data_IF_552574915534
#
_entry.id   IF_552574915534
#
_cell.length_a   1.000
_cell.length_b   1.000
_cell.length_c   1.000
_cell.angle_alpha   90.00
_cell.angle_beta   90.00
_cell.angle_gamma   90.00
#
_symmetry.space_group_name_H-M   'P 1'
#
loop_
_entity.id
_entity.type
_entity.pdbx_description
1 polymer ?
#
# COMPACT_ATOMS: atom_id res chain seq x y z
N UNK A 1 -46.62 -2.37 -21.41
CA UNK A 1 -45.47 -2.17 -20.34
C UNK A 1 -45.04 -0.72 -20.80
N UNK A 2 -44.99 -0.20 -19.11
CA UNK A 2 -44.57 1.37 -19.32
C UNK A 2 -42.85 0.96 -18.98
N UNK A 3 -41.86 1.32 -19.61
CA UNK A 3 -40.40 1.14 -19.88
C UNK A 3 -39.78 2.03 -18.95
N UNK A 4 -39.68 1.56 -17.53
CA UNK A 4 -39.10 2.74 -16.91
C UNK A 4 -37.61 2.89 -16.99
N UNK A 5 -37.20 4.09 -16.88
CA UNK A 5 -35.61 4.06 -17.17
C UNK A 5 -35.22 4.25 -15.46
N UNK A 6 -34.34 3.18 -15.44
CA UNK A 6 -33.50 3.17 -14.39
C UNK A 6 -32.48 4.48 -13.94
N UNK A 7 -32.87 4.81 -13.38
CA UNK A 7 -31.78 6.47 -12.97
C UNK A 7 -30.48 5.88 -12.81
N UNK A 8 -29.01 6.59 -13.38
CA UNK A 8 -28.05 6.66 -12.96
C UNK A 8 -27.67 6.55 -11.12
N UNK A 9 -27.18 5.28 -10.96
CA UNK A 9 -26.92 5.16 -9.67
C UNK A 9 -25.69 5.99 -9.14
N UNK A 10 -25.26 6.02 -7.91
CA UNK A 10 -24.58 6.88 -7.34
C UNK A 10 -22.65 5.89 -7.55
N UNK A 11 -22.08 6.65 -7.38
CA UNK A 11 -20.49 6.27 -7.43
C UNK A 11 -20.24 5.19 -6.20
N UNK A 12 -20.00 3.84 -6.76
CA UNK A 12 -19.37 2.54 -6.07
C UNK A 12 -20.85 2.22 -5.31
N UNK A 13 -21.94 2.07 -6.54
CA UNK A 13 -22.97 1.32 -6.05
C UNK A 13 -23.41 0.00 -7.13
N UNK A 14 -23.99 -1.05 -7.00
CA UNK A 14 -23.73 -2.00 -7.96
C UNK A 14 -25.65 -2.22 -8.35
N UNK A 15 -25.45 -2.52 -9.64
CA UNK A 15 -27.06 -2.69 -9.71
C UNK A 15 -27.07 -4.07 -9.09
N UNK A 16 -28.19 -4.04 -8.21
CA UNK A 16 -28.75 -5.76 -8.01
C UNK A 16 -30.36 -5.67 -7.78
N UNK A 17 -30.48 -7.31 -8.40
CA UNK A 17 -32.21 -7.76 -8.32
C UNK A 17 -32.37 -8.13 -7.07
N UNK A 18 -33.31 -7.71 -6.77
CA UNK A 18 -33.94 -8.47 -5.58
C UNK A 18 -34.23 -10.08 -5.37
N UNK A 19 -34.07 -10.15 -4.01
CA UNK A 19 -34.08 -11.65 -4.22
C UNK A 19 -35.20 -12.62 -4.25
N UNK A 20 -36.51 -11.86 -4.61
CA UNK A 20 -37.55 -11.84 -5.02
C UNK A 20 -37.64 -11.92 -7.01
N UNK A 21 -36.64 -11.33 -7.38
CA UNK A 21 -36.79 -11.17 -8.78
C UNK A 21 -37.88 -9.70 -8.96
N UNK A 22 -38.35 -9.30 -7.92
CA UNK A 22 -39.70 -8.02 -8.10
C UNK A 22 -39.37 -6.95 -8.63
N UNK A 23 -37.33 -6.25 -8.38
CA UNK A 23 -37.23 -5.16 -8.38
C UNK A 23 -35.72 -4.86 -8.74
N UNK A 24 -35.51 -4.15 -9.19
CA UNK A 24 -34.00 -3.62 -9.44
C UNK A 24 -33.50 -2.25 -8.27
N UNK A 25 -32.06 -2.68 -7.54
CA UNK A 25 -31.92 -1.10 -6.98
C UNK A 25 -30.64 -1.25 -6.68
N UNK A 26 -30.21 -0.11 -6.57
CA UNK A 26 -28.28 0.59 -6.72
C UNK A 26 -27.99 0.48 -5.27
N UNK A 27 -27.17 -0.47 -5.10
CA UNK A 27 -26.62 -0.86 -3.97
C UNK A 27 -25.25 -0.66 -3.51
N UNK A 28 -24.57 -0.98 -2.54
CA UNK A 28 -23.28 -0.12 -2.32
C UNK A 28 -23.02 -1.06 -2.35
N UNK A 29 -21.18 -1.55 -3.02
CA UNK A 29 -20.29 -2.36 -3.82
C UNK A 29 -20.42 -2.83 -2.40
N UNK A 30 -20.48 -4.11 -2.25
CA UNK A 30 -19.84 -4.72 -0.83
C UNK A 30 -18.48 -5.61 -1.24
N UNK A 31 -17.50 -4.80 -0.98
CA UNK A 31 -15.93 -5.38 -0.76
C UNK A 31 -15.31 -4.54 -2.36
N UNK A 32 -15.67 -3.66 -2.38
CA UNK A 32 -15.06 -2.52 -3.71
C UNK A 32 -14.44 -1.50 -2.67
N UNK A 33 -12.75 -1.76 -3.43
CA UNK A 33 -12.05 -0.72 -2.96
C UNK A 33 -12.11 0.60 -2.99
N UNK A 34 -12.00 1.82 -1.91
CA UNK A 34 -12.13 3.03 -1.85
C UNK A 34 -10.39 3.41 -2.52
N UNK A 35 -10.80 4.21 -3.15
CA UNK A 35 -9.36 5.22 -3.35
C UNK A 35 -9.11 6.23 -2.21
N UNK A 36 -8.27 6.42 -1.48
CA UNK A 36 -8.18 7.43 -0.12
C UNK A 36 -7.18 8.52 -0.76
N UNK A 37 -5.91 7.94 -1.26
CA UNK A 37 -5.20 8.55 -1.82
C UNK A 37 -4.25 8.34 -2.83
N UNK A 38 -3.25 9.19 -3.20
CA UNK A 38 -2.16 9.03 -3.87
C UNK A 38 -1.02 9.38 -4.56
N UNK A 39 0.17 9.17 -4.33
CA UNK A 39 1.76 10.56 -4.92
C UNK A 39 1.76 9.88 -6.40
N UNK A 40 2.04 10.85 -7.42
CA UNK A 40 2.09 10.16 -8.53
C UNK A 40 3.35 10.76 -9.05
N UNK A 41 4.00 11.68 -8.20
CA UNK A 41 5.50 12.01 -8.29
C UNK A 41 6.77 11.30 -8.14
N UNK A 42 7.44 11.05 -8.89
CA UNK A 42 8.47 9.88 -8.96
C UNK A 42 9.19 11.18 -7.72
N UNK A 43 9.23 9.84 -6.65
CA UNK A 43 10.61 10.35 -5.25
C UNK A 43 11.48 9.40 -5.08
N UNK A 44 13.15 9.77 -5.07
CA UNK A 44 14.16 8.71 -5.13
C UNK A 44 15.43 9.13 -3.66
N UNK A 45 15.85 8.25 -3.42
CA UNK A 45 16.86 8.44 -2.53
C UNK A 45 17.99 7.59 -2.67
N UNK A 46 19.54 7.88 -2.24
CA UNK A 46 20.59 7.52 -1.75
C UNK A 46 21.40 7.29 -0.33
N UNK A 47 20.03 7.33 0.60
CA UNK A 47 20.50 7.61 1.88
C UNK A 47 21.18 6.06 2.15
N UNK A 48 21.49 5.93 2.86
CA UNK A 48 22.25 4.77 3.53
C UNK A 48 21.78 4.61 4.67
N UNK A 49 21.37 5.43 5.34
CA UNK A 49 20.09 4.99 6.54
C UNK A 49 18.63 4.95 5.92
N UNK A 50 17.74 4.64 7.05
CA UNK A 50 16.63 4.33 6.94
C UNK A 50 16.06 6.22 6.86
N UNK A 51 15.59 6.30 5.49
CA UNK A 51 14.70 7.82 5.27
C UNK A 51 12.85 7.81 4.62
N UNK A 52 12.55 8.71 4.71
CA UNK A 52 11.11 9.03 3.82
C UNK A 52 11.89 8.70 2.72
N UNK A 53 10.99 8.51 1.42
CA UNK A 53 10.75 8.35 0.68
C UNK A 53 9.97 8.97 -0.19
N UNK A 54 8.80 8.57 -0.04
CA UNK A 54 7.40 9.37 -0.35
C UNK A 54 6.32 8.63 0.30
N UNK A 55 5.75 10.05 0.74
CA UNK A 55 4.25 10.12 1.53
C UNK A 55 3.46 10.67 0.82
N UNK A 56 1.79 9.88 1.32
CA UNK A 56 0.52 10.25 0.54
C UNK A 56 -0.02 10.53 2.08
N UNK A 57 -0.25 11.87 2.05
CA UNK A 57 -1.02 12.74 3.05
C UNK A 57 -2.08 13.00 3.10
N UNK A 58 -2.59 13.62 3.96
CA UNK A 58 -3.89 14.32 4.18
C UNK A 58 -5.17 13.10 4.26
N UNK A 59 -4.80 12.01 4.89
CA UNK A 59 -5.53 10.93 4.76
C UNK A 59 -6.48 11.05 5.79
N UNK A 60 -7.72 9.86 6.29
CA UNK A 60 -8.75 10.00 7.31
C UNK A 60 -9.54 8.18 6.99
N UNK A 61 -8.25 7.41 8.01
CA UNK A 61 -8.37 6.19 7.16
C UNK A 61 -8.35 5.84 8.89
N UNK A 62 -10.06 5.39 9.16
CA UNK A 62 -10.19 4.61 10.49
C UNK A 62 -9.45 3.37 10.87
N UNK A 63 -8.98 3.35 11.66
CA UNK A 63 -7.82 1.82 12.45
C UNK A 63 -8.81 0.81 12.16
N UNK A 64 -9.97 0.52 12.19
CA UNK A 64 -10.63 -0.50 11.54
C UNK A 64 -11.03 -0.87 10.32
N UNK A 65 -10.64 -0.11 9.26
CA UNK A 65 -10.27 0.07 8.10
C UNK A 65 -9.41 -0.89 7.50
N UNK A 66 -9.38 -1.90 6.59
CA UNK A 66 -8.11 -2.52 5.76
C UNK A 66 -7.64 -1.80 5.11
N UNK A 67 -6.69 -1.55 4.64
CA UNK A 67 -5.77 -1.17 3.82
C UNK A 67 -5.36 -1.67 2.93
N UNK A 68 -5.02 -1.45 1.11
CA UNK A 68 -4.51 -2.32 0.69
C UNK A 68 -3.18 -0.25 -0.24
N UNK A 69 -1.95 -0.94 -0.60
CA UNK A 69 -1.45 -0.26 -0.49
C UNK A 69 -0.56 -0.77 -2.24
N UNK A 70 -0.48 0.10 -3.05
CA UNK A 70 0.58 -0.38 -4.27
C UNK A 70 1.07 0.63 -4.76
N UNK A 71 2.37 0.10 -5.22
CA UNK A 71 3.58 1.37 -5.37
C UNK A 71 4.37 0.82 -6.67
N UNK A 72 4.49 1.40 -7.57
CA UNK A 72 5.92 1.23 -8.23
C UNK A 72 6.66 1.67 -7.67
N UNK A 73 8.22 0.37 -7.61
CA UNK A 73 9.39 0.61 -6.91
C UNK A 73 10.87 0.23 -7.96
N UNK A 74 11.87 0.84 -7.94
CA UNK A 74 12.69 0.23 -8.65
C UNK A 74 14.21 0.91 -7.85
N UNK A 75 15.18 0.12 -8.09
CA UNK A 75 16.31 0.77 -7.58
C UNK A 75 17.34 0.78 -9.15
N UNK A 76 19.03 1.23 -8.65
CA UNK A 76 19.95 1.31 -9.91
C UNK A 76 20.55 0.37 -9.44
N UNK A 77 21.65 -0.46 -10.42
CA UNK A 77 22.65 -1.09 -9.61
C UNK A 77 23.44 -0.65 -8.70
N UNK A 78 24.51 -1.49 -8.29
CA UNK A 78 24.52 -1.25 -6.89
C UNK A 78 25.78 -2.49 -5.92
N UNK A 79 26.51 -2.41 -5.28
CA UNK A 79 27.82 -3.21 -4.68
C UNK A 79 27.07 -3.68 -3.68
N UNK A 80 26.39 -3.26 -3.07
CA UNK A 80 25.90 -3.69 -1.69
C UNK A 80 25.21 -4.40 -1.25
N UNK A 81 25.05 -5.33 -0.47
CA UNK A 81 23.94 -6.56 0.01
C UNK A 81 22.50 -5.22 0.68
N UNK A 82 21.35 -5.81 0.77
CA UNK A 82 20.63 -5.40 1.94
C UNK A 82 20.02 -4.09 1.59
N UNK A 83 19.45 -3.64 0.10
CA UNK A 83 18.52 -3.03 -0.30
C UNK A 83 16.98 -2.95 0.38
N UNK A 84 16.62 -2.29 1.20
CA UNK A 84 15.46 -2.64 1.66
C UNK A 84 14.10 -1.53 1.46
N UNK A 85 12.97 -1.61 1.09
CA UNK A 85 11.86 -0.74 1.27
C UNK A 85 11.34 -1.19 2.50
N UNK A 86 10.75 -0.06 3.56
CA UNK A 86 10.06 0.09 4.88
C UNK A 86 8.83 0.72 4.68
N UNK A 87 8.00 0.65 5.68
CA UNK A 87 6.59 1.45 5.87
C UNK A 87 6.28 2.08 7.31
N UNK A 88 5.66 3.47 7.14
CA UNK A 88 5.65 4.31 8.24
C UNK A 88 4.26 4.40 8.24
N UNK A 89 3.45 4.42 9.16
CA UNK A 89 2.01 4.76 9.13
C UNK A 89 1.80 5.98 10.12
N UNK A 90 2.00 7.47 10.26
CA UNK A 90 1.66 8.49 10.62
C UNK A 90 3.15 8.90 10.62
N UNK A 91 3.87 8.63 11.84
CA UNK A 91 5.10 9.04 12.90
C UNK A 91 6.19 7.42 12.69
N UNK A 92 5.20 6.64 12.83
CA UNK A 92 5.38 5.41 13.18
C UNK A 92 5.98 4.40 12.52
N UNK A 93 7.84 4.23 12.06
CA UNK A 93 8.07 3.13 11.28
C UNK A 93 7.33 1.80 11.47
N UNK A 94 6.43 1.45 11.19
CA UNK A 94 5.80 -0.24 11.41
C UNK A 94 6.38 -1.60 10.57
N UNK A 95 7.02 -1.01 9.49
CA UNK A 95 8.35 -1.87 8.78
C UNK A 95 9.44 -1.20 8.83
N UNK A 96 10.77 -1.64 9.22
CA UNK A 96 12.02 -0.96 9.23
C UNK A 96 12.30 -0.98 7.38
N UNK A 97 13.15 0.17 6.68
CA UNK A 97 13.80 -0.10 5.95
C UNK A 97 15.49 -0.28 6.06
N UNK A 98 15.52 -1.82 5.99
CA UNK A 98 16.82 -2.10 6.85
C UNK A 98 17.39 -3.62 6.65
N UNK A 99 17.91 -4.14 6.09
CA UNK A 99 18.06 -5.82 6.35
C UNK A 99 17.33 -6.64 5.49
N UNK A 100 17.00 -7.94 5.71
CA UNK A 100 16.30 -9.04 5.79
C UNK A 100 14.76 -8.68 5.89
N UNK A 101 14.17 -7.51 6.42
CA UNK A 101 13.05 -7.30 7.36
C UNK A 101 12.34 -6.38 6.69
N UNK A 102 12.41 -5.48 5.16
CA UNK A 102 12.12 -4.80 5.00
C UNK A 102 10.17 -5.41 4.19
N UNK A 103 9.67 -4.42 3.48
CA UNK A 103 8.23 -5.05 3.07
C UNK A 103 8.70 -5.46 1.23
N UNK A 104 9.78 -5.01 0.96
CA UNK A 104 10.70 -5.46 -0.34
C UNK A 104 12.25 -5.37 0.08
N UNK A 105 12.50 -6.44 -0.15
CA UNK A 105 14.05 -6.61 -0.14
C UNK A 105 14.65 -6.72 -1.77
N UNK A 106 15.21 -6.19 -2.24
CA UNK A 106 15.90 -6.33 -3.85
C UNK A 106 17.68 -6.45 -3.57
N UNK A 107 18.09 -7.78 -4.44
CA UNK A 107 18.62 -8.13 -4.66
C UNK A 107 20.13 -7.30 -5.23
N UNK A 108 21.19 -7.30 -4.55
CA UNK A 108 22.35 -6.69 -5.42
C UNK A 108 22.67 -7.28 -6.44
N UNK A 109 23.63 -6.05 -7.14
CA UNK A 109 24.46 -6.46 -8.18
C UNK A 109 23.41 -5.21 -9.48
N UNK A 110 22.34 -6.06 -9.83
CA UNK A 110 21.37 -5.48 -11.21
C UNK A 110 20.64 -4.30 -10.84
N UNK A 111 20.42 -3.46 -11.11
CA UNK A 111 19.14 -2.53 -11.38
C UNK A 111 17.93 -3.39 -11.33
N UNK A 112 16.33 -3.20 -10.51
CA UNK A 112 15.09 -3.94 -10.68
C UNK A 112 14.10 -3.09 -10.63
N UNK A 113 13.70 -3.45 -10.99
CA UNK A 113 12.39 -2.80 -11.16
C UNK A 113 10.72 -3.47 -10.93
N UNK A 114 9.47 -3.25 -10.46
CA UNK A 114 8.60 -4.19 -9.96
C UNK A 114 7.42 -3.15 -9.25
N UNK A 115 6.45 -3.78 -8.88
CA UNK A 115 5.14 -3.30 -8.23
C UNK A 115 5.06 -3.89 -6.83
N UNK A 116 4.99 -3.38 -5.27
CA UNK A 116 4.74 -3.72 -4.65
C UNK A 116 2.98 -3.60 -4.31
N UNK A 117 2.46 -4.95 -3.62
CA UNK A 117 0.96 -4.54 -3.27
C UNK A 117 1.31 -5.15 -1.35
N UNK A 118 1.22 -3.59 -0.80
CA UNK A 118 1.37 -4.26 0.84
C UNK A 118 -0.46 -4.45 0.82
N UNK A 119 -0.95 -5.60 2.43
CA UNK A 119 -2.18 -4.88 2.90
C UNK A 119 -1.93 -5.15 4.15
N UNK A 120 -2.70 -4.21 4.81
CA UNK A 120 -2.77 -4.25 6.11
C UNK A 120 -4.16 -4.46 6.89
N UNK A 121 -4.41 -5.44 7.29
CA UNK A 121 -5.47 -5.43 8.25
C UNK A 121 -6.32 -4.53 9.00
N UNK A 122 -7.06 -4.66 9.71
CA UNK A 122 -8.11 -4.00 10.66
C UNK A 122 -7.22 -3.80 11.73
N UNK A 123 -6.84 -2.89 11.99
CA UNK A 123 -5.75 -2.74 13.26
C UNK A 123 -6.91 -2.84 14.41
N UNK A 124 -6.84 -3.83 14.90
CA UNK A 124 -7.50 -3.69 16.31
C UNK A 124 -6.96 -4.49 17.90
N UNK A 125 -5.58 -4.31 17.83
CA UNK A 125 -4.61 -4.39 18.73
C UNK A 125 -3.47 -3.69 18.09
N UNK A 126 -2.00 -3.33 18.89
CA UNK A 126 -1.12 -2.72 18.43
C UNK A 126 -0.23 -4.12 17.72
N UNK A 127 -0.84 -4.88 16.88
CA UNK A 127 -0.07 -6.16 16.03
C UNK A 127 -0.72 -5.25 14.34
N UNK A 128 0.60 -5.37 13.55
CA UNK A 128 -0.14 -5.04 11.95
C UNK A 128 1.22 -6.07 11.33
N UNK A 129 0.44 -6.91 11.24
CA UNK A 129 0.69 -8.02 9.93
C UNK A 129 0.36 -7.07 8.57
N UNK A 130 1.55 -7.10 7.84
CA UNK A 130 1.50 -6.54 6.47
C UNK A 130 2.01 -7.55 5.34
N UNK A 131 1.38 -7.77 4.88
CA UNK A 131 1.40 -8.68 3.66
C UNK A 131 2.16 -7.99 2.67
N UNK A 132 3.31 -8.07 1.90
CA UNK A 132 3.75 -7.79 0.80
C UNK A 132 3.75 -8.78 -0.62
N UNK A 133 3.24 -8.27 -1.67
CA UNK A 133 3.97 -9.02 -2.78
C UNK A 133 4.84 -8.34 -3.96
N UNK A 134 5.84 -8.74 -3.81
CA UNK A 134 6.92 -8.00 -5.46
C UNK A 134 6.41 -8.60 -6.69
N UNK A 135 6.30 -8.24 -7.65
CA UNK A 135 5.99 -8.17 -8.66
C UNK A 135 7.40 -7.88 -9.50
N UNK A 136 8.21 -8.79 -9.57
CA UNK A 136 9.89 -8.57 -10.19
C UNK A 136 10.72 -9.35 -9.72
N UNK A 137 11.99 -8.94 -10.29
CA UNK A 137 13.28 -9.90 -9.99
C UNK A 137 14.08 -9.52 -8.77
N UNK A 138 12.79 -9.57 -7.62
CA UNK A 138 13.68 -8.91 -6.32
C UNK A 138 12.86 -10.33 -5.43
N UNK A 139 13.11 -10.31 -4.17
CA UNK A 139 12.70 -11.90 -3.49
C UNK A 139 11.40 -11.16 -2.71
N UNK A 140 10.52 -12.13 -2.99
CA UNK A 140 8.63 -11.72 -2.35
C UNK A 140 8.99 -11.85 -1.26
N UNK A 141 9.04 -10.77 -0.10
CA UNK A 141 9.03 -10.73 1.24
C UNK A 141 8.40 -11.69 2.17
N UNK A 142 8.61 -12.16 3.11
CA UNK A 142 7.83 -12.64 4.10
C UNK A 142 6.66 -12.00 4.88
N UNK A 143 5.65 -12.60 5.53
CA UNK A 143 4.87 -11.26 6.17
C UNK A 143 5.58 -10.70 7.56
N UNK A 144 5.64 -9.17 7.35
CA UNK A 144 6.24 -8.62 8.24
C UNK A 144 5.29 -8.15 9.64
N UNK A 145 5.88 -8.45 10.80
CA UNK A 145 4.95 -8.32 12.06
C UNK A 145 5.64 -7.01 12.73
N UNK A 146 5.33 -6.15 13.10
CA UNK A 146 5.26 -5.26 14.31
C UNK A 146 4.54 -4.92 15.65
N UNK A 147 4.58 -4.72 16.25
CA UNK A 147 4.12 -4.71 17.43
C UNK A 147 3.54 -3.15 17.61
N UNK A 148 3.87 -2.13 16.49
CA UNK A 148 4.00 -0.53 17.24
C UNK A 148 2.84 0.03 16.52
N UNK A 149 2.53 -0.96 15.90
CA UNK A 149 1.21 -0.10 14.83
C UNK A 149 0.14 0.94 15.43
N UNK A 150 -0.24 1.74 14.89
CA UNK A 150 -0.85 3.27 15.78
C UNK A 150 -2.65 2.52 15.87
N UNK A 151 -2.84 2.66 16.73
CA UNK A 151 -4.14 2.46 16.53
C UNK A 151 -5.02 3.32 16.52
N UNK A 152 -4.61 4.61 16.34
CA UNK A 152 -5.29 5.92 15.56
C UNK A 152 -5.61 5.39 14.14
N UNK A 153 -6.49 6.65 14.01
CA UNK A 153 -6.50 6.63 12.12
C UNK A 153 -5.33 7.36 11.42
N UNK A 154 -5.36 6.49 10.28
CA UNK A 154 -3.90 7.16 9.40
C UNK A 154 -4.38 8.34 8.38
N UNK A 155 -3.47 8.99 8.98
CA UNK A 155 -3.41 10.77 8.54
C UNK A 155 -1.99 10.65 7.56
N UNK A 156 -1.09 9.61 7.62
CA UNK A 156 -0.28 9.35 6.42
C UNK A 156 0.34 8.31 6.54
N UNK A 157 0.92 7.69 5.12
CA UNK A 157 1.21 6.68 4.99
C UNK A 157 2.57 6.89 3.60
N UNK A 158 4.22 6.59 4.87
CA UNK A 158 5.13 6.91 4.09
C UNK A 158 6.22 5.47 3.35
N UNK A 159 6.33 5.12 2.25
CA UNK A 159 7.50 4.44 1.85
C UNK A 159 8.98 4.81 2.53
N UNK A 160 9.82 4.20 2.90
CA UNK A 160 10.75 4.33 3.47
C UNK A 160 11.97 3.53 2.70
N UNK A 161 13.36 4.18 2.74
CA UNK A 161 14.06 3.12 2.06
C UNK A 161 15.35 3.58 2.55
N UNK A 162 16.48 2.17 2.30
CA UNK A 162 17.68 2.42 2.84
C UNK A 162 18.47 2.18 1.94
N UNK A 163 19.11 2.09 1.10
CA UNK A 163 20.43 2.14 0.46
C UNK A 163 21.73 0.80 0.71
N UNK A 164 21.88 1.02 2.59
CA UNK A 164 23.26 0.55 2.83
C UNK A 164 24.38 0.99 2.27
N UNK A 165 24.31 1.88 0.62
CA UNK A 165 25.68 2.34 0.49
C UNK A 165 25.08 2.92 -0.75
N UNK A 166 25.76 4.14 -0.84
CA UNK A 166 25.40 5.65 -1.66
C UNK A 166 25.86 5.09 -3.30
N UNK A 167 26.12 4.23 -3.66
CA UNK A 167 26.30 3.58 -5.03
C UNK A 167 25.10 3.58 -5.77
N UNK A 168 24.02 2.82 -4.75
CA UNK A 168 22.71 2.41 -5.55
C UNK A 168 21.73 3.80 -4.45
N UNK A 169 20.49 4.36 -5.92
CA UNK A 169 19.68 4.84 -6.00
C UNK A 169 18.19 3.77 -5.92
N UNK A 170 17.07 4.45 -4.60
CA UNK A 170 15.95 3.43 -4.59
C UNK A 170 15.12 4.57 -5.00
N UNK A 171 13.82 4.10 -5.84
CA UNK A 171 13.03 4.82 -6.55
C UNK A 171 11.78 4.59 -6.24
N UNK A 172 10.52 5.54 -6.05
CA UNK A 172 9.68 4.84 -6.05
C UNK A 172 8.54 6.01 -7.11
N UNK A 173 8.46 5.58 -8.11
CA UNK A 173 7.51 6.26 -9.55
C UNK A 173 6.06 6.36 -8.87
N UNK A 174 5.05 5.81 -8.22
CA UNK A 174 4.25 5.94 -7.54
C UNK A 174 3.78 5.45 -6.80
N UNK A 175 2.64 5.77 -5.88
CA UNK A 175 2.49 5.27 -4.60
C UNK A 175 0.70 5.59 -4.82
N UNK A 176 0.29 4.21 -4.34
CA UNK A 176 -1.62 4.58 -4.38
C UNK A 176 -2.11 4.07 -2.94
N UNK A 177 -3.41 4.40 -2.35
CA UNK A 177 -3.36 3.81 -1.38
C UNK A 177 -5.44 3.64 -1.31
N UNK A 178 -5.33 2.71 -0.66
CA UNK A 178 -6.83 2.73 -0.85
C UNK A 178 -7.38 1.65 0.63
N UNK A 179 -8.77 1.53 0.81
CA UNK A 179 -9.27 0.51 1.80
C UNK A 179 -10.21 0.00 1.45
N UNK A 180 -9.97 -1.37 1.78
CA UNK A 180 -11.20 -2.15 1.01
C UNK A 180 -12.47 -2.65 1.71
N UNK A 181 -13.98 -2.15 1.84
CA UNK A 181 -14.71 -2.63 2.35
C UNK A 181 -15.13 -3.70 3.22
N UNK A 182 -15.23 -3.63 4.13
CA UNK A 182 -15.59 -4.91 5.56
C UNK A 182 -17.05 -5.46 5.29
N UNK A 183 -17.20 -6.24 4.47
CA UNK A 183 -18.52 -6.88 5.24
C UNK A 183 -19.34 -6.94 6.74
#
# INVERSE_FOLDING_TARGET
GVMEILAKGAANTVLTMAADASDFSWVASTGAMTHEGSQLTEASSNATSETDLISVTSLSIAATKPILIRASIRKTSGTSDNYSYGLKLNSTAVVQAGGASGIATLATGSAQAGSTTIYIPPRTANYLRAMSAFGGSGNPTVPTYSNDAPTADITSITLLWNGANSDTTGYCDDMHVYTVATS
#
